data_IF_495127910143
#
_entry.id   IF_495127910143
#
_cell.length_a   1.000
_cell.length_b   1.000
_cell.length_c   1.000
_cell.angle_alpha   90.00
_cell.angle_beta   90.00
_cell.angle_gamma   90.00
#
_symmetry.space_group_name_H-M   'P 1'
#
loop_
_entity.id
_entity.type
_entity.pdbx_description
1 polymer ?
#
# COMPACT_ATOMS: atom_id res chain seq x y z
N UNK A 1 18.55 -1.89 -11.87
CA UNK A 1 17.10 -2.62 -12.22
C UNK A 1 16.90 -3.23 -10.65
N UNK A 2 15.89 -2.60 -10.54
CA UNK A 2 15.08 -2.60 -9.00
C UNK A 2 15.03 -4.58 -8.44
N UNK A 3 16.22 -4.60 -7.57
CA UNK A 3 16.07 -5.56 -6.90
C UNK A 3 15.08 -5.62 -5.96
N UNK A 4 14.56 -5.04 -5.47
CA UNK A 4 13.17 -4.79 -4.45
C UNK A 4 11.91 -5.10 -5.16
N UNK A 5 11.54 -4.50 -6.41
CA UNK A 5 10.35 -5.19 -7.00
C UNK A 5 9.92 -6.60 -7.59
N UNK A 6 11.59 -7.16 -7.94
CA UNK A 6 11.30 -8.59 -8.45
C UNK A 6 11.32 -9.07 -7.01
N UNK A 7 12.16 -8.97 -5.85
CA UNK A 7 11.83 -9.76 -4.95
C UNK A 7 10.46 -9.90 -4.54
N UNK A 8 9.74 -8.36 -3.96
CA UNK A 8 8.27 -8.56 -3.46
C UNK A 8 7.24 -9.41 -4.50
N UNK A 9 7.22 -9.20 -5.24
CA UNK A 9 6.50 -9.83 -6.45
C UNK A 9 7.13 -11.72 -6.52
N UNK A 10 7.74 -11.94 -6.09
CA UNK A 10 8.51 -13.65 -5.83
C UNK A 10 8.25 -13.91 -4.39
N UNK A 11 8.58 -12.93 -3.22
CA UNK A 11 8.39 -13.15 -1.93
C UNK A 11 6.65 -13.24 -1.95
N UNK A 12 5.76 -12.64 -2.87
CA UNK A 12 4.40 -12.81 -2.34
C UNK A 12 3.85 -14.01 -3.14
N UNK A 13 4.29 -14.92 -3.74
CA UNK A 13 4.24 -15.97 -4.06
C UNK A 13 4.30 -17.62 -2.75
N UNK A 14 5.06 -17.03 -1.59
CA UNK A 14 5.32 -17.99 -0.80
C UNK A 14 5.20 -17.53 0.56
N UNK A 15 4.13 -17.92 1.26
CA UNK A 15 4.21 -17.51 2.96
C UNK A 15 5.38 -16.84 3.29
N UNK A 16 6.19 -18.17 4.02
CA UNK A 16 7.13 -17.76 4.37
C UNK A 16 8.63 -16.35 3.57
N UNK A 17 8.37 -16.61 2.44
CA UNK A 17 8.90 -15.23 1.51
C UNK A 17 8.29 -14.57 1.95
N UNK A 18 7.51 -14.27 2.12
CA UNK A 18 6.85 -13.00 2.01
C UNK A 18 7.09 -12.20 3.54
N UNK A 19 7.07 -12.97 4.33
CA UNK A 19 6.61 -12.65 5.92
C UNK A 19 8.20 -12.35 6.36
N UNK A 20 9.36 -13.18 5.49
CA UNK A 20 10.89 -12.74 6.06
C UNK A 20 11.10 -11.17 5.28
N UNK A 21 10.51 -11.31 3.70
CA UNK A 21 11.01 -9.57 3.27
C UNK A 21 10.00 -8.75 4.09
N UNK A 22 8.64 -8.96 4.34
CA UNK A 22 8.01 -7.86 4.98
C UNK A 22 9.09 -7.40 6.39
N UNK A 23 9.24 -8.26 7.11
CA UNK A 23 9.52 -8.23 8.53
C UNK A 23 11.20 -7.74 8.09
N UNK A 24 11.90 -7.90 7.46
CA UNK A 24 13.51 -7.23 6.94
C UNK A 24 12.91 -5.97 6.28
N UNK A 25 12.20 -5.40 5.73
CA UNK A 25 11.26 -4.17 5.15
C UNK A 25 10.99 -3.63 6.11
N UNK A 26 10.75 -3.81 7.38
CA UNK A 26 10.58 -2.91 8.42
C UNK A 26 11.40 -3.14 9.14
N UNK A 27 12.32 -3.81 9.77
CA UNK A 27 13.59 -3.99 10.14
C UNK A 27 14.09 -2.31 10.02
N UNK A 28 14.22 -2.02 8.10
CA UNK A 28 14.60 -0.88 7.99
C UNK A 28 13.96 0.04 7.83
N UNK A 29 12.56 -0.26 7.26
CA UNK A 29 11.68 1.00 7.26
C UNK A 29 10.32 0.59 8.46
N UNK A 30 9.77 1.88 9.04
CA UNK A 30 8.91 1.75 10.08
C UNK A 30 7.69 1.54 9.50
N UNK A 31 7.40 2.06 8.37
CA UNK A 31 6.15 1.63 7.45
C UNK A 31 6.17 1.57 6.03
N UNK A 32 5.16 0.84 5.41
CA UNK A 32 4.89 0.92 4.11
C UNK A 32 3.84 1.87 3.32
N UNK A 33 3.76 2.56 2.81
CA UNK A 33 3.07 3.79 2.40
C UNK A 33 2.90 3.28 1.12
N UNK A 34 1.64 3.06 0.80
CA UNK A 34 1.16 3.37 -0.76
C UNK A 34 0.07 4.14 -0.98
N UNK A 35 0.24 5.05 -1.98
CA UNK A 35 -1.19 6.55 -2.30
C UNK A 35 -1.54 5.78 -3.68
N UNK A 36 -2.72 5.73 -4.45
CA UNK A 36 -3.34 6.05 -4.84
C UNK A 36 -4.16 6.82 -5.57
N UNK A 37 -4.24 7.85 -6.43
CA UNK A 37 -4.89 9.21 -6.53
C UNK A 37 -5.35 9.03 -8.09
N UNK A 38 -6.71 9.34 -7.99
CA UNK A 38 -7.16 10.29 -9.39
C UNK A 38 -7.81 10.93 -9.33
N UNK A 39 -7.89 11.75 -10.58
CA UNK A 39 -8.50 13.22 -10.57
C UNK A 39 -9.69 13.20 -9.57
N UNK A 40 -10.78 12.33 -9.45
CA UNK A 40 -12.17 12.30 -8.91
C UNK A 40 -11.85 12.04 -7.28
N UNK A 41 -10.82 10.96 -6.61
CA UNK A 41 -10.98 10.06 -5.37
C UNK A 41 -9.06 9.93 -5.42
N UNK A 42 -8.78 9.80 -3.94
CA UNK A 42 -7.78 9.18 -3.96
C UNK A 42 -7.78 8.46 -2.37
N UNK A 43 -7.00 7.27 -2.74
CA UNK A 43 -6.42 6.48 -1.34
C UNK A 43 -5.15 6.16 -0.89
N UNK A 44 -4.94 6.42 0.29
CA UNK A 44 -3.56 6.49 1.51
C UNK A 44 -3.49 5.09 2.03
N UNK A 45 -2.95 3.99 2.01
CA UNK A 45 -2.61 2.57 2.43
C UNK A 45 -1.24 3.08 3.69
N UNK A 46 -0.96 2.69 4.57
CA UNK A 46 -0.33 2.44 5.45
C UNK A 46 -0.59 0.94 6.15
N UNK A 47 0.86 0.31 5.80
CA UNK A 47 1.02 -0.35 6.84
C UNK A 47 2.10 -0.54 7.40
N UNK A 48 1.57 -1.02 8.93
CA UNK A 48 3.12 -0.73 9.72
C UNK A 48 2.85 -2.28 10.59
N UNK A 49 3.71 -1.99 11.46
CA UNK A 49 4.33 -4.16 11.73
C UNK A 49 4.17 -4.06 13.21
N UNK A 50 2.87 -4.30 13.31
CA UNK A 50 2.39 -4.66 15.15
C UNK A 50 3.10 -5.32 15.87
N UNK A 51 2.98 -4.86 16.91
CA UNK A 51 4.44 -5.89 18.24
C UNK A 51 3.37 -7.45 18.43
N UNK A 52 2.41 -7.56 18.35
CA UNK A 52 1.69 -9.12 18.10
C UNK A 52 2.11 -10.02 17.07
N UNK A 53 3.54 -9.60 16.23
CA UNK A 53 3.68 -10.34 14.96
C UNK A 53 2.56 -9.96 13.57
N UNK A 54 2.09 -9.19 13.81
CA UNK A 54 0.96 -8.57 12.75
C UNK A 54 1.58 -7.10 12.16
N UNK A 55 0.37 -7.41 11.34
CA UNK A 55 0.21 -6.02 10.43
C UNK A 55 -0.75 -4.85 10.75
N UNK A 56 -0.38 -3.60 10.62
CA UNK A 56 -1.61 -3.16 10.85
C UNK A 56 -1.60 -2.10 9.69
N UNK A 57 -2.91 -2.19 9.12
CA UNK A 57 -3.35 -1.43 7.74
C UNK A 57 -4.22 -0.37 7.55
N UNK A 58 -3.83 0.89 7.68
CA UNK A 58 -4.97 2.05 7.55
C UNK A 58 -4.92 2.16 6.32
N UNK A 59 -6.24 2.45 6.21
CA UNK A 59 -6.65 2.79 4.59
C UNK A 59 -8.01 4.17 5.18
N UNK A 60 -7.02 5.16 3.83
CA UNK A 60 -7.82 6.62 4.11
C UNK A 60 -8.59 6.62 2.99
N UNK A 61 -8.83 6.77 2.78
CA UNK A 61 -9.75 7.17 1.34
C UNK A 61 -10.42 8.78 1.50
N UNK A 62 -10.69 9.21 0.20
CA UNK A 62 -11.64 10.72 0.31
C UNK A 62 -11.23 11.10 -1.42
N UNK A 63 -12.61 11.80 -1.76
CA UNK A 63 -13.36 12.30 -2.53
C UNK A 63 -12.32 13.61 -2.96
N UNK A 64 -11.62 13.59 -3.93
CA UNK A 64 -10.95 14.86 -4.81
C UNK A 64 -12.24 15.82 -5.43
N UNK A 65 -13.10 16.36 -4.46
CA UNK A 65 -13.99 17.24 -4.68
C UNK A 65 -13.32 18.76 -4.81
N UNK A 66 -13.85 18.98 -6.27
CA UNK A 66 -13.37 20.21 -6.92
C UNK A 66 -14.47 21.01 -6.73
N UNK A 67 -15.68 20.80 -6.43
CA UNK A 67 -16.81 21.82 -6.13
C UNK A 67 -16.89 22.20 -4.66
N UNK A 68 -17.30 23.45 -4.80
CA UNK A 68 -17.81 24.06 -3.63
C UNK A 68 -18.89 23.70 -2.92
N UNK A 69 -18.84 22.29 -2.65
CA UNK A 69 -19.68 21.04 -1.58
C UNK A 69 -18.52 21.20 -0.10
N UNK A 70 -19.23 21.22 0.70
CA UNK A 70 -18.60 20.53 1.99
C UNK A 70 -17.91 19.46 2.36
N UNK A 71 -16.44 19.63 2.01
CA UNK A 71 -15.41 18.32 1.73
C UNK A 71 -16.17 17.14 2.45
N UNK A 72 -16.49 15.90 1.77
CA UNK A 72 -16.56 14.96 2.29
C UNK A 72 -15.07 14.28 3.64
N UNK A 73 -15.80 14.27 4.61
CA UNK A 73 -14.53 13.66 5.93
C UNK A 73 -14.03 12.46 4.94
N UNK A 74 -12.95 12.62 4.83
CA UNK A 74 -11.90 10.95 4.76
C UNK A 74 -12.30 10.37 5.46
N UNK A 75 -12.82 9.02 4.46
CA UNK A 75 -12.72 7.47 5.39
C UNK A 75 -11.78 7.48 5.99
N UNK A 76 -11.50 6.95 7.47
CA UNK A 76 -10.12 6.16 8.05
C UNK A 76 -10.61 5.33 8.33
N UNK A 77 -10.51 3.91 7.39
CA UNK A 77 -10.63 2.44 8.08
C UNK A 77 -9.28 1.89 8.77
N UNK A 78 -9.01 1.22 9.71
CA UNK A 78 -7.80 0.59 10.10
C UNK A 78 -8.28 -0.74 10.58
N UNK A 79 -7.38 -1.81 9.98
CA UNK A 79 -7.25 -3.01 10.07
C UNK A 79 -6.67 -4.12 10.45
N UNK A 80 -6.24 -4.59 11.16
CA UNK A 80 -5.47 -5.19 12.19
C UNK A 80 -5.64 -6.87 11.28
N UNK A 81 -3.86 -6.98 10.34
CA UNK A 81 -4.16 -8.11 9.94
C UNK A 81 -2.88 -8.94 9.62
N UNK A 82 -2.56 -10.44 9.98
CA UNK A 82 -1.20 -11.27 10.03
C UNK A 82 -0.61 -10.42 9.17
N UNK A 83 0.30 -10.75 8.73
CA UNK A 83 1.52 -10.91 7.66
C UNK A 83 1.28 -11.66 6.48
N UNK A 84 -0.03 -13.09 6.53
CA UNK A 84 -0.85 -14.21 5.67
C UNK A 84 -1.50 -13.02 5.01
N UNK A 85 -2.49 -12.61 5.71
CA UNK A 85 -3.78 -12.07 5.95
C UNK A 85 -3.82 -11.15 4.87
N UNK A 86 -2.43 -9.91 4.93
CA UNK A 86 -1.87 -8.90 4.37
C UNK A 86 -1.84 -9.18 3.21
N UNK A 87 -0.75 -10.86 2.50
CA UNK A 87 -0.46 -11.05 1.37
C UNK A 87 -1.40 -11.61 0.49
N UNK A 88 -2.35 -12.14 0.98
CA UNK A 88 -3.76 -12.36 0.63
C UNK A 88 -4.60 -11.62 0.19
N UNK A 89 -4.91 -10.63 1.17
CA UNK A 89 -5.11 -9.16 0.73
C UNK A 89 -4.95 -8.09 -0.20
N UNK A 90 -3.24 -8.55 -0.19
CA UNK A 90 -2.80 -8.26 -1.74
C UNK A 90 -3.19 -8.90 -2.75
N UNK A 91 -2.97 -10.14 -3.22
CA UNK A 91 -2.99 -10.82 -4.12
C UNK A 91 -4.50 -10.77 -4.31
N UNK A 92 -5.42 -10.97 -3.79
CA UNK A 92 -7.02 -11.14 -3.53
C UNK A 92 -7.91 -9.13 -3.79
N UNK A 93 -7.10 -8.14 -3.22
CA UNK A 93 -7.44 -7.31 -3.28
C UNK A 93 -7.11 -6.58 -4.76
N UNK A 94 -8.59 -6.09 -5.67
CA UNK A 94 -8.38 -5.25 -7.02
C UNK A 94 -9.48 -4.44 -6.65
N UNK A 95 -8.65 -3.51 -7.23
CA UNK A 95 -9.67 -1.75 -6.79
C UNK A 95 -10.46 -1.43 -7.65
N UNK A 96 -11.89 -0.85 -7.69
CA UNK A 96 -12.74 -0.55 -8.20
C UNK A 96 -12.91 0.22 -9.28
N UNK A 97 -11.86 0.42 -10.30
CA UNK A 97 -11.15 1.17 -11.34
C UNK A 97 -10.44 -0.20 -11.92
N UNK A 98 -9.90 -1.00 -11.42
CA UNK A 98 -9.28 -2.42 -12.27
C UNK A 98 -8.06 -2.34 -13.28
N UNK A 99 -7.83 -0.91 -12.73
CA UNK A 99 -6.28 -0.29 -13.90
C UNK A 99 -5.29 -0.58 -12.91
N UNK A 100 -5.18 -0.64 -11.85
CA UNK A 100 -3.96 -0.66 -10.35
C UNK A 100 -4.48 -1.93 -9.47
N UNK A 101 -3.75 -3.06 -8.56
CA UNK A 101 -3.70 -3.79 -7.78
C UNK A 101 -3.26 -2.92 -6.54
N UNK A 102 -3.27 -3.59 -5.40
CA UNK A 102 -2.54 -3.21 -3.84
C UNK A 102 -1.09 -3.65 -3.96
N UNK A 103 -1.28 -4.74 -5.15
CA UNK A 103 0.32 -5.46 -5.27
C UNK A 103 1.05 -4.28 -6.20
N UNK A 104 0.40 -3.59 -7.40
CA UNK A 104 0.86 -2.60 -8.06
C UNK A 104 1.20 -1.55 -6.89
N UNK A 105 0.86 -1.11 -6.28
CA UNK A 105 1.07 0.05 -5.83
C UNK A 105 2.04 -0.39 -4.64
N UNK A 106 1.72 -1.23 -3.93
CA UNK A 106 3.14 -1.59 -3.16
C UNK A 106 4.19 -1.79 -4.30
N UNK A 107 4.04 -2.44 -4.90
CA UNK A 107 5.32 -2.80 -6.10
C UNK A 107 6.15 -1.52 -5.98
N UNK A 108 5.30 -0.56 -7.30
CA UNK A 108 5.71 0.84 -7.10
C UNK A 108 6.57 1.53 -6.14
N UNK A 109 6.11 1.55 -4.62
CA UNK A 109 6.40 2.17 -3.62
C UNK A 109 8.07 1.13 -3.32
N UNK A 110 8.02 -0.02 -3.31
CA UNK A 110 9.32 -0.39 -3.25
C UNK A 110 9.96 -0.85 -4.15
N UNK A 111 9.87 -0.12 -5.84
CA UNK A 111 10.52 -0.01 -6.36
C UNK A 111 10.89 1.14 -6.77
N UNK A 112 10.14 2.36 -5.97
CA UNK A 112 10.58 3.62 -5.91
C UNK A 112 10.81 3.90 -4.72
N UNK A 113 12.39 3.67 -3.77
CA UNK A 113 13.21 4.37 -2.76
C UNK A 113 12.21 5.71 -2.41
N UNK A 114 12.39 5.89 -1.25
CA UNK A 114 11.38 6.52 -0.64
C UNK A 114 10.79 8.25 -0.74
N UNK A 115 11.22 8.86 -2.29
CA UNK A 115 11.37 10.58 -2.41
C UNK A 115 10.26 10.31 -3.88
N UNK A 116 9.45 9.76 -4.22
CA UNK A 116 8.57 10.47 -5.26
C UNK A 116 7.44 10.51 -4.56
N UNK A 117 8.10 12.15 -4.37
CA UNK A 117 7.11 13.17 -4.84
C UNK A 117 6.33 13.17 -5.88
N UNK A 118 5.55 12.39 -6.16
CA UNK A 118 4.91 12.41 -8.23
C UNK A 118 4.69 13.90 -8.39
N UNK A 119 5.56 14.32 -8.83
CA UNK A 119 5.77 15.79 -9.72
C UNK A 119 4.17 15.21 -10.55
N UNK A 120 3.32 15.94 -10.79
CA UNK A 120 2.44 15.62 -11.91
C UNK A 120 3.29 16.36 -13.11
N UNK A 121 3.38 15.35 -14.03
CA UNK A 121 3.86 16.66 -15.15
C UNK A 121 2.91 17.15 -16.12
N UNK A 122 3.73 18.22 -16.56
CA UNK A 122 2.98 19.67 -17.08
C UNK A 122 2.01 19.25 -18.45
#
# INVERSE_FOLDING_TARGET
MSSDEQNWKNALQSKDEFADFISDYFKSHKELTGNYETPSYYEYYTVTLDSKDGLVITLKTGLNQTTNASPALPFKDLEHLSIEEFRQLILNKKFADQSETLTDVFSKMLASEPNAHIKRDE
#
